data_IF_573190183546
#
_entry.id   IF_573190183546
#
_cell.length_a   1.000
_cell.length_b   1.000
_cell.length_c   1.000
_cell.angle_alpha   90.00
_cell.angle_beta   90.00
_cell.angle_gamma   90.00
#
_symmetry.space_group_name_H-M   'P 1'
#
loop_
_entity.id
_entity.type
_entity.pdbx_description
1 polymer ?
#
# COMPACT_ATOMS: atom_id res chain seq x y z
N UNK A 1 10.96 -8.96 25.18
CA UNK A 1 11.11 -7.78 24.25
C UNK A 1 10.10 -7.89 23.42
N UNK A 2 9.10 -7.22 22.83
CA UNK A 2 8.75 -6.84 21.86
C UNK A 2 9.66 -5.60 21.04
N UNK A 3 10.80 -6.24 19.80
CA UNK A 3 11.07 -5.16 18.96
C UNK A 3 10.01 -4.73 17.87
N UNK A 4 9.19 -4.07 17.68
CA UNK A 4 8.09 -3.21 17.06
C UNK A 4 8.10 -1.71 16.65
N UNK A 5 8.05 -1.10 15.76
CA UNK A 5 8.21 0.15 15.59
C UNK A 5 6.26 0.55 15.89
N UNK A 6 5.96 1.04 17.11
CA UNK A 6 4.89 2.10 17.38
C UNK A 6 4.51 3.45 16.48
N UNK A 7 5.28 3.67 15.65
CA UNK A 7 5.13 5.09 15.09
C UNK A 7 6.10 4.90 13.54
N UNK A 8 5.76 5.38 12.13
CA UNK A 8 6.74 5.23 10.99
C UNK A 8 6.07 6.11 10.30
N UNK A 9 7.19 6.86 9.60
CA UNK A 9 7.05 7.94 8.85
C UNK A 9 7.94 7.67 7.38
N UNK A 10 7.36 7.51 6.34
CA UNK A 10 7.89 7.20 4.74
C UNK A 10 8.15 8.41 3.93
N UNK A 11 9.03 8.45 3.45
CA UNK A 11 8.55 9.32 1.77
C UNK A 11 9.48 8.52 1.13
N UNK A 12 8.51 7.90 -0.14
CA UNK A 12 9.41 7.39 -1.43
C UNK A 12 8.69 7.99 -2.79
N UNK A 13 9.59 7.98 -3.80
CA UNK A 13 9.41 7.99 -4.86
C UNK A 13 9.19 6.90 -5.81
N UNK A 14 7.46 7.32 -6.76
CA UNK A 14 6.43 6.65 -7.30
C UNK A 14 7.71 6.03 -8.42
N UNK A 15 7.85 5.39 -9.59
CA UNK A 15 7.94 5.00 -10.55
C UNK A 15 8.32 5.88 -11.82
N UNK A 16 6.63 6.95 -12.02
CA UNK A 16 6.46 8.02 -12.33
C UNK A 16 6.98 9.08 -12.21
N UNK A 17 8.12 9.24 -11.36
CA UNK A 17 8.84 10.87 -10.49
C UNK A 17 7.69 11.73 -9.81
N UNK A 18 6.54 10.70 -9.31
CA UNK A 18 5.33 11.17 -8.17
C UNK A 18 6.13 11.40 -7.14
N UNK A 19 5.62 11.84 -5.81
CA UNK A 19 6.30 11.69 -4.38
C UNK A 19 5.02 10.74 -2.97
N UNK A 20 5.28 10.30 -2.75
CA UNK A 20 3.84 9.67 -1.28
C UNK A 20 4.87 9.60 -0.41
N UNK A 21 4.00 10.10 0.80
CA UNK A 21 4.38 10.02 1.77
C UNK A 21 3.33 9.64 2.65
N UNK A 22 3.69 8.76 3.44
CA UNK A 22 2.62 8.04 4.75
C UNK A 22 3.56 8.04 6.47
N UNK A 23 2.36 8.26 7.27
CA UNK A 23 2.60 8.03 8.34
C UNK A 23 1.89 7.06 8.78
N UNK A 24 2.14 6.30 9.78
CA UNK A 24 1.63 5.12 10.49
C UNK A 24 1.77 4.68 11.82
N UNK A 25 1.24 4.84 12.79
CA UNK A 25 0.97 4.80 14.21
C UNK A 25 0.00 4.08 14.64
N UNK A 26 0.76 3.19 15.92
CA UNK A 26 -0.42 2.51 16.94
C UNK A 26 -1.01 2.91 18.00
N UNK A 27 -0.36 4.59 18.38
CA UNK A 27 -0.59 5.29 19.62
C UNK A 27 -1.13 6.05 19.34
N UNK A 28 -2.68 6.22 18.33
CA UNK A 28 -3.54 6.61 17.95
C UNK A 28 -4.81 6.59 18.82
N UNK A 29 -5.52 7.50 18.95
CA UNK A 29 -6.71 7.37 20.49
C UNK A 29 -8.04 6.77 19.41
N UNK A 30 -8.00 6.78 17.94
CA UNK A 30 -8.65 6.59 17.24
C UNK A 30 -8.39 5.63 15.84
N UNK A 31 -9.14 5.05 15.76
CA UNK A 31 -9.33 4.72 14.02
C UNK A 31 -9.61 4.90 13.16
N UNK A 32 -8.58 5.56 11.91
CA UNK A 32 -8.99 6.13 10.81
C UNK A 32 -7.81 5.76 9.71
N UNK A 33 -7.90 5.22 8.23
CA UNK A 33 -7.31 5.27 7.57
C UNK A 33 -7.43 6.73 6.41
N UNK A 34 -6.26 7.37 5.87
CA UNK A 34 -6.95 8.43 5.02
C UNK A 34 -5.80 8.75 3.54
N UNK A 35 -6.28 8.54 2.79
CA UNK A 35 -5.59 8.69 1.44
C UNK A 35 -5.82 10.07 0.82
N UNK A 36 -4.86 11.03 0.09
CA UNK A 36 -4.74 12.01 -0.49
C UNK A 36 -4.13 12.10 -1.11
N UNK A 37 -4.40 12.27 -2.54
CA UNK A 37 -4.15 12.35 -4.22
C UNK A 37 -3.81 13.30 -4.64
N UNK A 38 -2.73 14.32 -5.08
CA UNK A 38 -2.95 15.33 -5.94
C UNK A 38 -2.57 15.11 -7.50
N UNK A 39 -3.02 15.28 -8.10
CA UNK A 39 -3.09 14.87 -10.04
C UNK A 39 -2.82 16.67 -9.98
N UNK A 40 -2.31 16.79 -11.46
CA UNK A 40 -2.21 17.96 -12.18
C UNK A 40 -4.41 19.05 -12.18
N UNK A 41 -5.18 17.91 -13.03
CA UNK A 41 -6.51 18.27 -12.98
C UNK A 41 -7.04 18.11 -12.05
N UNK A 42 -6.86 17.10 -10.59
CA UNK A 42 -7.72 16.43 -9.60
C UNK A 42 -7.23 16.06 -8.56
N UNK A 43 -7.74 16.71 -7.41
CA UNK A 43 -7.91 15.71 -6.13
C UNK A 43 -8.48 15.08 -5.93
N UNK A 44 -8.18 13.81 -4.73
CA UNK A 44 -8.70 12.57 -4.38
C UNK A 44 -8.84 12.31 -3.18
N UNK A 45 -9.73 12.78 -2.33
CA UNK A 45 -9.37 12.33 -0.72
C UNK A 45 -10.65 11.57 -0.56
N UNK A 46 -10.04 10.43 0.71
CA UNK A 46 -10.48 8.99 1.10
C UNK A 46 -11.10 9.71 2.00
N UNK A 47 -11.55 10.62 2.97
CA UNK A 47 -11.75 10.91 4.04
C UNK A 47 -10.91 10.04 5.29
N UNK A 48 -11.77 9.80 6.08
CA UNK A 48 -11.50 9.34 7.26
C UNK A 48 -11.64 7.59 8.04
N UNK A 49 -12.56 7.49 6.85
CA UNK A 49 -13.27 5.77 7.16
C UNK A 49 -11.66 4.96 7.48
N UNK A 50 -11.81 4.08 8.14
CA UNK A 50 -10.32 3.19 8.53
C UNK A 50 -10.87 2.09 7.40
N UNK A 51 -11.66 1.72 6.61
CA UNK A 51 -11.45 1.00 5.91
C UNK A 51 -11.90 1.28 4.18
N UNK A 52 -11.35 2.95 4.21
CA UNK A 52 -11.44 3.33 2.97
C UNK A 52 -12.80 3.14 2.04
N UNK A 53 -13.97 2.91 2.44
CA UNK A 53 -14.68 2.68 1.57
C UNK A 53 -15.75 3.54 1.40
N UNK A 54 -15.83 4.74 2.17
CA UNK A 54 -17.08 5.79 1.57
C UNK A 54 -16.26 7.19 1.77
N UNK A 55 -16.97 8.25 1.57
CA UNK A 55 -16.57 9.86 1.63
C UNK A 55 -15.50 9.77 0.75
N UNK A 56 -15.43 9.35 -0.69
CA UNK A 56 -14.50 9.49 -1.05
C UNK A 56 -14.64 11.34 -2.34
N UNK A 57 -13.97 11.72 -1.74
CA UNK A 57 -14.02 13.01 -2.38
C UNK A 57 -13.64 13.37 -3.79
N UNK A 58 -13.84 13.54 -5.17
CA UNK A 58 -13.03 14.02 -5.85
C UNK A 58 -13.26 15.87 -6.49
N UNK A 59 -12.39 16.09 -5.88
CA UNK A 59 -11.95 17.69 -6.34
C UNK A 59 -11.55 18.35 -8.09
N UNK A 60 -12.23 18.86 -8.75
CA UNK A 60 -11.64 18.99 -9.79
C UNK A 60 -10.59 20.75 -9.86
N UNK A 61 -9.52 20.54 -10.46
CA UNK A 61 -8.71 21.56 -9.98
C UNK A 61 -8.74 22.30 -11.56
N UNK A 62 -9.22 22.14 -12.75
CA UNK A 62 -9.83 22.86 -14.21
C UNK A 62 -10.45 22.21 -15.17
N UNK A 63 -11.04 23.01 -15.71
CA UNK A 63 -12.18 22.78 -16.43
C UNK A 63 -11.67 20.89 -17.11
N UNK A 64 -10.16 20.69 -17.63
CA UNK A 64 -9.92 18.94 -17.58
C UNK A 64 -10.34 18.15 -16.68
N UNK A 65 -10.13 18.77 -15.17
CA UNK A 65 -10.62 17.75 -14.54
C UNK A 65 -12.46 17.57 -14.35
N UNK A 66 -12.71 18.30 -14.63
CA UNK A 66 -14.90 18.26 -14.79
C UNK A 66 -15.10 17.02 -15.63
N UNK A 67 -14.26 17.53 -16.69
CA UNK A 67 -14.11 16.77 -17.82
C UNK A 67 -14.28 15.01 -17.49
N UNK A 68 -12.84 14.65 -16.47
CA UNK A 68 -12.49 13.55 -16.49
C UNK A 68 -13.54 12.69 -15.32
N UNK A 69 -13.95 13.67 -14.45
CA UNK A 69 -15.04 13.28 -13.33
C UNK A 69 -16.32 13.14 -14.08
N UNK A 70 -16.83 13.67 -15.07
CA UNK A 70 -17.68 13.37 -15.68
C UNK A 70 -17.79 12.08 -16.57
N UNK A 71 -16.46 12.09 -17.00
CA UNK A 71 -16.29 10.80 -17.97
C UNK A 71 -16.35 9.23 -16.78
N UNK A 72 -15.70 9.69 -15.35
CA UNK A 72 -15.97 8.29 -14.42
C UNK A 72 -17.06 7.80 -14.39
N UNK A 73 -18.28 8.66 -14.35
CA UNK A 73 -19.84 8.55 -14.71
C UNK A 73 -20.09 7.61 -13.31
N UNK A 74 -21.46 6.91 -13.42
CA UNK A 74 -21.89 5.99 -12.00
C UNK A 74 -21.11 5.20 -12.39
N UNK A 75 -20.62 4.68 -11.73
CA UNK A 75 -19.64 3.40 -11.65
C UNK A 75 -20.65 2.14 -11.07
N UNK A 76 -20.74 0.89 -11.39
CA UNK A 76 -21.54 -0.28 -11.21
C UNK A 76 -20.61 -1.00 -9.55
N UNK A 77 -21.78 -0.40 -8.32
CA UNK A 77 -20.79 -1.11 -7.41
C UNK A 77 -20.21 -2.46 -6.85
N UNK A 78 -18.83 -2.74 -7.09
CA UNK A 78 -18.68 -4.03 -7.02
C UNK A 78 -18.91 -4.81 -5.68
N UNK A 79 -18.94 -6.21 -5.46
CA UNK A 79 -18.42 -6.20 -4.04
C UNK A 79 -17.42 -5.89 -3.41
N UNK A 80 -17.35 -5.45 -2.12
CA UNK A 80 -15.90 -4.88 -1.89
C UNK A 80 -15.37 -5.94 -0.33
N UNK A 81 -14.21 -5.69 0.25
CA UNK A 81 -13.65 -6.61 1.00
C UNK A 81 -13.62 -8.19 0.74
N UNK A 82 -13.63 -8.54 1.74
CA UNK A 82 -13.85 -9.89 1.59
C UNK A 82 -14.69 -10.84 0.65
N UNK A 83 -15.57 -10.19 0.34
CA UNK A 83 -16.79 -10.24 -0.96
C UNK A 83 -16.28 -10.76 -2.34
N UNK A 84 -15.63 -9.33 -2.20
CA UNK A 84 -14.99 -8.79 -3.66
C UNK A 84 -13.48 -9.99 -4.39
N UNK A 85 -12.76 -10.11 -2.63
CA UNK A 85 -11.54 -10.81 -2.70
C UNK A 85 -11.95 -12.10 -3.20
N UNK A 86 -12.79 -12.96 -2.69
CA UNK A 86 -12.96 -14.05 -3.31
C UNK A 86 -13.47 -14.41 -4.23
N UNK A 87 -14.62 -12.95 -4.68
CA UNK A 87 -15.34 -13.57 -5.99
C UNK A 87 -14.13 -13.65 -7.02
N UNK A 88 -12.93 -12.34 -6.65
CA UNK A 88 -11.68 -12.43 -7.84
C UNK A 88 -11.51 -13.89 -8.17
N UNK A 89 -10.68 -14.03 -6.58
CA UNK A 89 -10.18 -15.04 -6.65
C UNK A 89 -11.32 -16.53 -7.23
N UNK A 90 -12.34 -16.85 -7.01
CA UNK A 90 -13.10 -17.86 -7.74
C UNK A 90 -13.53 -17.76 -8.79
N UNK A 91 -12.67 -15.93 -9.54
CA UNK A 91 -12.74 -15.83 -11.31
C UNK A 91 -11.89 -16.64 -11.72
N UNK A 92 -10.53 -16.28 -11.18
CA UNK A 92 -9.21 -17.23 -11.39
C UNK A 92 -8.81 -18.26 -11.25
N UNK A 93 -9.58 -19.07 -10.38
CA UNK A 93 -9.91 -20.52 -9.96
C UNK A 93 -10.93 -21.26 -11.42
N UNK A 94 -11.54 -20.10 -11.89
CA UNK A 94 -12.42 -21.06 -13.18
C UNK A 94 -12.04 -19.88 -14.57
N UNK A 95 -10.63 -19.77 -14.41
CA UNK A 95 -9.70 -19.36 -15.93
C UNK A 95 -10.77 -18.29 -16.82
N UNK A 96 -11.78 -17.48 -15.41
CA UNK A 96 -12.18 -16.08 -16.14
C UNK A 96 -11.78 -15.09 -15.95
N UNK A 97 -12.29 -14.05 -17.00
CA UNK A 97 -11.06 -12.50 -16.80
C UNK A 97 -11.52 -12.10 -15.20
N UNK A 98 -10.28 -11.42 -14.46
CA UNK A 98 -10.68 -11.04 -12.85
C UNK A 98 -9.15 -10.48 -12.73
N UNK A 99 -9.43 -9.99 -11.63
CA UNK A 99 -8.82 -8.69 -11.04
C UNK A 99 -7.98 -8.99 -9.42
N UNK A 100 -7.70 -10.91 -9.62
CA UNK A 100 -7.21 -11.74 -8.46
C UNK A 100 -6.01 -11.31 -7.57
N UNK A 101 -5.41 -10.57 -7.03
CA UNK A 101 -4.57 -10.28 -6.45
C UNK A 101 -3.60 -11.57 -6.64
N UNK A 102 -2.56 -11.40 -7.03
CA UNK A 102 -1.34 -12.37 -7.54
C UNK A 102 -0.32 -12.84 -6.37
N UNK A 103 0.64 -13.92 -6.33
CA UNK A 103 1.85 -13.84 -5.49
C UNK A 103 2.95 -12.70 -6.11
N UNK A 104 3.14 -12.32 -7.36
CA UNK A 104 3.64 -11.07 -7.51
C UNK A 104 3.55 -9.65 -6.58
N UNK A 105 1.84 -9.95 -6.54
CA UNK A 105 1.50 -8.63 -5.71
C UNK A 105 1.93 -8.58 -4.27
N UNK A 106 2.06 -10.01 -3.33
CA UNK A 106 2.09 -10.48 -2.30
C UNK A 106 4.02 -9.60 -1.99
N UNK A 107 4.83 -10.22 -2.78
CA UNK A 107 6.20 -10.53 -3.15
C UNK A 107 6.18 -8.83 -2.96
N UNK A 108 5.89 -7.69 -3.83
CA UNK A 108 6.20 -6.48 -4.57
C UNK A 108 5.82 -5.65 -2.66
N UNK A 109 4.43 -6.21 -1.86
CA UNK A 109 4.21 -6.12 -0.81
C UNK A 109 5.49 -6.29 0.51
N UNK A 110 6.06 -7.40 0.47
CA UNK A 110 6.95 -7.46 1.46
C UNK A 110 8.29 -6.82 0.91
N UNK A 111 8.79 -6.82 -0.47
CA UNK A 111 9.62 -6.42 -0.76
C UNK A 111 10.03 -4.71 -0.22
N UNK A 112 8.42 -3.82 -0.17
CA UNK A 112 8.15 -2.65 0.17
C UNK A 112 8.84 -2.45 1.45
N UNK A 113 8.23 -3.48 2.22
CA UNK A 113 8.26 -3.14 3.72
C UNK A 113 9.77 -3.73 4.00
N UNK A 114 10.14 -4.94 3.30
CA UNK A 114 11.54 -5.05 3.45
C UNK A 114 12.80 -3.30 3.47
N UNK A 115 12.25 -3.35 2.07
CA UNK A 115 12.90 -2.12 2.01
C UNK A 115 13.01 -0.45 2.98
N UNK A 116 11.15 -0.47 3.40
CA UNK A 116 11.35 0.83 4.78
C UNK A 116 12.33 0.01 5.68
N UNK A 117 12.56 -1.05 6.72
CA UNK A 117 13.46 -1.32 7.66
C UNK A 117 14.88 -1.30 7.28
N UNK A 118 15.35 -1.50 5.80
CA UNK A 118 16.58 -1.54 5.19
C UNK A 118 16.75 -0.15 5.24
N UNK A 119 15.91 0.88 4.52
CA UNK A 119 16.30 2.35 5.26
C UNK A 119 16.65 2.67 6.26
N UNK A 120 15.73 2.48 7.24
CA UNK A 120 15.41 2.88 8.52
C UNK A 120 17.21 2.14 8.94
N UNK A 121 17.92 1.32 9.13
CA UNK A 121 18.85 0.28 9.61
C UNK A 121 20.09 1.19 8.49
N UNK A 122 19.98 1.21 7.76
CA UNK A 122 21.14 1.70 6.90
C UNK A 122 20.97 3.47 6.46
N UNK A 123 20.19 4.07 7.37
CA UNK A 123 20.15 5.61 7.58
C UNK A 123 20.43 5.80 5.85
N UNK A 124 19.54 5.55 5.04
CA UNK A 124 19.48 5.81 3.18
C UNK A 124 18.38 5.33 3.05
N UNK A 125 18.50 5.70 1.89
CA UNK A 125 17.04 5.38 0.51
C UNK A 125 17.68 4.24 0.22
N UNK A 126 16.15 3.30 0.10
CA UNK A 126 16.21 1.56 -0.23
C UNK A 126 15.77 1.61 -1.84
N UNK A 127 16.15 1.07 -2.77
CA UNK A 127 15.59 0.59 -4.07
C UNK A 127 14.41 -0.80 -4.28
N UNK A 128 13.47 -0.39 -5.02
CA UNK A 128 12.84 -1.34 -5.16
C UNK A 128 13.17 -1.84 -6.63
N UNK A 129 12.88 -3.25 -7.06
CA UNK A 129 12.63 -4.22 -6.24
C UNK A 129 14.21 -4.32 -5.40
N UNK A 130 13.69 -5.30 -4.35
CA UNK A 130 14.35 -5.50 -3.24
C UNK A 130 15.47 -6.63 -4.31
N UNK A 131 16.96 -6.36 -4.41
CA UNK A 131 17.87 -6.75 -5.32
C UNK A 131 18.34 -8.42 -4.41
N UNK A 132 18.53 -9.50 -4.73
CA UNK A 132 18.73 -11.09 -4.89
C UNK A 132 19.47 -11.05 -3.76
N UNK A 133 20.81 -10.74 -3.91
CA UNK A 133 21.67 -10.37 -2.97
C UNK A 133 21.74 -9.58 -2.05
N UNK A 134 20.76 -8.53 -1.71
CA UNK A 134 20.65 -7.84 -0.20
C UNK A 134 20.60 -8.88 0.61
N UNK A 135 21.07 -8.39 2.12
CA UNK A 135 21.18 -9.67 3.34
C UNK A 135 19.73 -9.47 4.03
N UNK A 136 18.76 -8.98 3.65
CA UNK A 136 17.06 -9.01 4.07
C UNK A 136 16.39 -10.09 2.73
N UNK A 137 17.11 -10.39 2.03
CA UNK A 137 16.20 -11.11 0.82
C UNK A 137 15.76 -12.23 0.87
N UNK A 138 16.31 -12.70 1.75
CA UNK A 138 15.61 -14.19 2.14
C UNK A 138 15.15 -14.27 3.40
N UNK A 139 14.95 -13.05 4.24
CA UNK A 139 14.03 -12.56 5.12
C UNK A 139 14.77 -11.68 6.69
N UNK A 140 14.02 -11.26 7.41
CA UNK A 140 14.23 -11.05 8.18
C UNK A 140 15.09 -11.10 9.38
N UNK A 141 14.87 -12.58 9.78
CA UNK A 141 15.35 -13.34 11.07
C UNK A 141 16.17 -13.55 11.49
N UNK A 142 17.49 -13.75 10.18
CA UNK A 142 19.05 -13.61 10.43
C UNK A 142 19.59 -12.27 10.94
N UNK A 143 19.06 -11.02 11.08
CA UNK A 143 19.57 -9.67 10.94
C UNK A 143 19.67 -9.58 12.23
N UNK A 144 19.00 -10.42 13.00
CA UNK A 144 19.31 -10.44 14.56
C UNK A 144 19.69 -12.24 15.00
N UNK A 145 20.86 -12.03 15.37
CA UNK A 145 21.56 -13.51 15.54
C UNK A 145 20.56 -14.38 16.37
N UNK A 146 20.85 -15.31 15.36
CA UNK A 146 19.97 -16.69 15.86
C UNK A 146 19.44 -17.14 17.05
N UNK A 147 18.37 -17.27 18.08
CA UNK A 147 18.55 -17.35 18.97
C UNK A 147 18.37 -18.79 18.85
N UNK A 148 19.27 -19.56 19.97
CA UNK A 148 19.24 -20.74 20.06
C UNK A 148 18.00 -21.78 19.83
N UNK A 149 17.21 -22.78 19.67
CA UNK A 149 16.49 -23.13 20.02
C UNK A 149 16.55 -23.76 21.51
N UNK A 150 15.48 -23.59 22.05
CA UNK A 150 14.85 -24.17 23.06
C UNK A 150 14.47 -25.68 23.33
N UNK A 151 15.53 -26.47 23.70
CA UNK A 151 15.52 -28.02 23.43
C UNK A 151 14.30 -28.22 24.53
#
# INVERSE_FOLDING_TARGET
PIETDDTAALVMELAGGGLFSSSITLGAASNHSHLHVSFEHLSIDSGRDPQLREDWRLTPRSAAGEELIAALGEQQRQPEGFAGLFAEIAKDLRDEANEAVRLADARASIELLTAIYASHSRRAPAALPCAADDPLYQGWQDAHGVRPRKD
#
